data_IF_992869017915
#
_entry.id   IF_992869017915
#
_cell.length_a   1.000
_cell.length_b   1.000
_cell.length_c   1.000
_cell.angle_alpha   90.00
_cell.angle_beta   90.00
_cell.angle_gamma   90.00
#
_symmetry.space_group_name_H-M   'P 1'
#
loop_
_entity.id
_entity.type
_entity.pdbx_description
1 polymer ?
#
# COMPACT_ATOMS: atom_id res chain seq x y z
N UNK A 1 -9.32 -4.64 -11.99
CA UNK A 1 -9.36 -4.52 -10.47
C UNK A 1 -8.11 -4.88 -10.05
N UNK A 2 -7.54 -6.23 -10.03
CA UNK A 2 -6.52 -6.24 -9.19
C UNK A 2 -5.33 -5.05 -10.05
N UNK A 3 -5.25 -4.80 -11.07
CA UNK A 3 -3.89 -3.53 -11.70
C UNK A 3 -4.12 -2.65 -10.70
N UNK A 4 -5.35 -1.93 -10.96
CA UNK A 4 -5.61 -0.87 -10.07
C UNK A 4 -5.65 -0.97 -8.72
N UNK A 5 -5.89 -2.03 -7.77
CA UNK A 5 -5.45 -2.35 -6.19
C UNK A 5 -4.36 -2.03 -6.21
N UNK A 6 -3.33 -2.83 -7.04
CA UNK A 6 -1.55 -3.02 -7.16
C UNK A 6 -1.41 -1.56 -6.96
N UNK A 7 -1.70 -0.82 -8.40
CA UNK A 7 -1.03 0.37 -8.70
C UNK A 7 -1.43 1.64 -7.67
N UNK A 8 -2.64 1.41 -6.87
CA UNK A 8 -3.01 1.94 -5.74
C UNK A 8 -1.96 2.07 -4.71
N UNK A 9 -2.05 0.95 -4.14
CA UNK A 9 -1.59 0.21 -3.04
C UNK A 9 0.19 0.98 -2.97
N UNK A 10 0.52 0.64 -4.34
CA UNK A 10 2.03 0.96 -4.46
C UNK A 10 2.45 2.66 -4.27
N UNK A 11 1.42 3.33 -4.82
CA UNK A 11 1.48 4.51 -4.65
C UNK A 11 1.17 5.31 -3.41
N UNK A 12 0.40 4.41 -2.45
CA UNK A 12 0.23 4.89 -0.78
C UNK A 12 1.52 4.80 -0.24
N UNK A 13 1.97 3.02 -0.48
CA UNK A 13 3.28 2.70 0.23
C UNK A 13 4.94 4.03 -0.23
N UNK A 14 4.50 4.29 -1.14
CA UNK A 14 5.55 5.21 -1.68
C UNK A 14 5.19 6.87 -1.25
N UNK A 15 4.05 6.95 -1.01
CA UNK A 15 3.80 8.67 -0.19
C UNK A 15 4.09 8.42 1.33
N UNK A 16 3.79 6.79 1.61
CA UNK A 16 3.66 6.82 3.19
C UNK A 16 5.41 6.67 3.65
N UNK A 17 6.23 6.21 2.82
CA UNK A 17 7.80 6.37 2.89
C UNK A 17 8.44 7.79 2.94
N UNK A 18 7.54 8.59 1.80
CA UNK A 18 8.66 9.77 1.70
C UNK A 18 8.01 10.96 2.77
N UNK A 19 6.78 10.62 3.06
CA UNK A 19 6.46 11.35 4.19
C UNK A 19 7.35 11.24 5.58
N UNK A 20 7.47 10.04 5.59
CA UNK A 20 8.64 9.73 6.59
C UNK A 20 9.82 9.76 6.78
N UNK A 21 10.56 10.50 5.33
CA UNK A 21 11.98 11.16 5.15
C UNK A 21 12.53 9.86 5.07
N UNK A 22 11.92 8.89 4.30
CA UNK A 22 12.95 7.26 4.33
C UNK A 22 13.09 7.00 2.83
N UNK A 23 14.41 6.63 1.98
CA UNK A 23 14.70 6.18 0.75
C UNK A 23 14.24 4.60 0.68
N UNK A 24 14.12 4.38 -0.28
CA UNK A 24 13.99 3.14 -0.75
C UNK A 24 15.02 1.84 -0.09
N UNK A 25 15.99 2.35 -0.27
CA UNK A 25 17.27 1.33 0.50
C UNK A 25 17.22 1.29 1.95
N UNK A 26 16.62 2.43 2.91
CA UNK A 26 16.29 2.53 3.84
C UNK A 26 15.32 1.81 4.23
N UNK A 27 14.38 1.76 3.44
CA UNK A 27 13.00 0.63 3.64
C UNK A 27 13.51 -1.12 3.78
N UNK A 28 14.13 -0.99 2.36
CA UNK A 28 14.68 -2.15 2.20
C UNK A 28 15.54 -3.28 2.97
N UNK A 29 16.67 -2.33 3.81
CA UNK A 29 17.18 -2.52 4.38
C UNK A 29 16.51 -2.61 5.98
N UNK A 30 15.42 -2.20 6.78
CA UNK A 30 15.28 -2.15 7.92
C UNK A 30 14.06 -3.28 7.41
N UNK A 31 13.44 -3.72 6.31
CA UNK A 31 12.04 -4.94 6.28
C UNK A 31 12.66 -5.80 5.86
N UNK A 32 14.02 -6.16 5.90
CA UNK A 32 14.46 -6.92 5.46
C UNK A 32 14.18 -7.68 3.75
N UNK A 33 13.20 -6.72 3.07
CA UNK A 33 13.60 -7.80 1.67
C UNK A 33 14.28 -6.74 0.55
N UNK A 34 14.32 -7.64 -0.68
CA UNK A 34 15.53 -6.35 -1.78
C UNK A 34 14.67 -5.40 -2.10
N UNK A 35 15.81 -4.92 -2.30
CA UNK A 35 14.89 -3.29 -3.48
C UNK A 35 14.49 -3.17 -4.10
N UNK A 36 14.81 -3.88 -5.13
CA UNK A 36 13.93 -4.39 -6.31
C UNK A 36 12.42 -4.89 -5.87
N UNK A 37 12.57 -5.56 -4.80
CA UNK A 37 11.02 -5.99 -4.64
C UNK A 37 10.15 -4.61 -4.63
N UNK A 38 10.50 -3.90 -3.43
CA UNK A 38 10.32 -2.59 -2.73
C UNK A 38 9.86 -1.95 -3.84
N UNK A 39 10.86 -1.97 -4.75
CA UNK A 39 10.43 -0.78 -5.80
C UNK A 39 9.29 -1.23 -7.02
N UNK A 40 9.13 -2.52 -7.38
CA UNK A 40 8.35 -3.08 -8.22
C UNK A 40 7.00 -3.21 -7.21
N UNK A 41 6.64 -3.09 -6.01
CA UNK A 41 5.54 -2.80 -5.44
C UNK A 41 5.07 -1.33 -5.47
N UNK A 42 6.11 -0.76 -5.18
CA UNK A 42 5.43 0.85 -5.13
C UNK A 42 5.14 1.47 -6.79
N UNK A 43 6.00 0.94 -7.79
CA UNK A 43 5.60 1.20 -9.12
C UNK A 43 4.21 0.62 -9.79
N UNK A 44 3.86 -0.57 -8.66
CA UNK A 44 2.51 -1.44 -8.60
C UNK A 44 2.57 -2.69 -10.06
N UNK A 45 4.03 -3.40 -10.39
CA UNK A 45 4.28 -3.98 -10.86
C UNK A 45 4.65 -5.38 -10.34
N UNK A 46 3.64 -5.59 -8.98
CA UNK A 46 3.75 -6.75 -8.01
C UNK A 46 3.46 -6.74 -6.97
N UNK A 47 2.46 -7.59 -6.44
CA UNK A 47 1.43 -7.86 -5.23
C UNK A 47 2.37 -7.56 -3.79
N UNK A 48 1.98 -7.01 -3.03
CA UNK A 48 2.50 -6.82 -1.70
C UNK A 48 2.15 -8.35 -0.98
N UNK A 49 3.41 -9.24 -0.33
CA UNK A 49 2.98 -10.56 -0.01
C UNK A 49 2.58 -10.08 1.86
N UNK A 50 2.00 -11.67 2.20
CA UNK A 50 1.82 -11.16 3.94
C UNK A 50 3.62 -11.18 4.28
N UNK A 51 4.31 -11.58 4.06
CA UNK A 51 5.31 -10.67 4.46
C UNK A 51 5.79 -9.78 4.52
N UNK A 52 5.23 -8.98 3.68
CA UNK A 52 5.59 -7.24 3.56
C UNK A 52 4.78 -6.91 4.66
N UNK A 53 3.62 -7.43 5.38
CA UNK A 53 3.17 -6.54 6.17
C UNK A 53 3.71 -6.22 7.54
N UNK A 54 4.32 -7.36 7.92
CA UNK A 54 5.07 -7.37 9.40
C UNK A 54 6.55 -6.04 9.23
N UNK A 55 6.95 -6.76 8.02
CA UNK A 55 7.87 -5.86 7.48
C UNK A 55 7.65 -4.23 6.98
N UNK A 56 6.68 -3.94 6.90
CA UNK A 56 6.25 -2.65 6.51
C UNK A 56 6.37 -2.10 7.94
N UNK A 57 5.89 -2.80 8.77
CA UNK A 57 5.47 -2.15 10.09
C UNK A 57 6.77 -1.70 11.29
N UNK A 58 8.03 -3.05 10.98
CA UNK A 58 9.37 -2.73 11.31
C UNK A 58 10.19 -1.64 10.85
N UNK A 59 9.44 -1.34 9.40
CA UNK A 59 10.43 -0.52 8.81
C UNK A 59 10.06 1.28 8.91
N UNK A 60 8.51 1.22 8.65
CA UNK A 60 7.91 2.35 8.44
C UNK A 60 7.00 2.38 10.21
N UNK A 61 6.35 1.95 10.73
CA UNK A 61 6.11 1.85 11.79
C UNK A 61 4.20 2.33 11.35
N UNK A 62 3.89 1.93 10.09
CA UNK A 62 2.48 1.72 9.63
C UNK A 62 1.88 0.57 9.13
N UNK A 63 0.36 0.03 9.66
CA UNK A 63 -0.15 -0.81 10.11
C UNK A 63 -0.34 -1.26 8.38
N UNK A 64 -0.69 -2.13 8.09
CA UNK A 64 -1.05 -2.87 6.57
C UNK A 64 -2.53 -2.12 6.37
N UNK A 65 -3.63 -2.57 7.32
CA UNK A 65 -4.46 -1.99 7.45
C UNK A 65 -5.00 -0.65 7.29
N UNK A 66 -3.97 0.53 7.82
CA UNK A 66 -4.11 1.72 7.34
C UNK A 66 -3.52 2.08 5.83
N UNK A 67 -2.40 1.15 5.44
CA UNK A 67 -2.12 1.28 4.21
C UNK A 67 -3.61 0.72 3.72
N UNK A 68 -4.15 -0.02 3.57
CA UNK A 68 -5.31 -0.30 2.93
C UNK A 68 -6.39 0.37 2.76
N UNK A 69 -6.71 1.12 4.16
CA UNK A 69 -7.64 2.60 3.89
C UNK A 69 -7.24 3.10 3.55
N UNK A 70 -6.27 4.16 2.98
CA UNK A 70 -5.79 4.97 2.32
C UNK A 70 -5.86 4.72 1.01
N UNK A 71 -5.55 3.38 0.52
CA UNK A 71 -5.89 2.55 -0.55
C UNK A 71 -6.92 2.86 -1.08
N UNK A 72 -7.79 2.18 -0.05
CA UNK A 72 -9.49 2.40 -0.35
C UNK A 72 -10.08 3.94 -0.66
N UNK A 73 -9.57 4.59 0.33
CA UNK A 73 -9.96 6.23 -0.09
C UNK A 73 -9.94 6.56 -1.51
N UNK A 74 -8.63 6.16 -2.14
CA UNK A 74 -7.95 6.86 -3.75
C UNK A 74 -8.62 6.16 -4.04
N UNK A 75 -9.36 4.61 -4.33
CA UNK A 75 -10.35 4.01 -5.30
C UNK A 75 -11.37 4.72 -5.28
N UNK A 76 -11.87 5.02 -4.28
CA UNK A 76 -13.86 5.21 -4.22
C UNK A 76 -13.96 6.11 -4.99
N UNK A 77 -13.40 6.98 -5.39
CA UNK A 77 -13.63 8.31 -6.30
C UNK A 77 -13.86 7.98 -7.81
N UNK A 78 -13.44 6.37 -7.99
CA UNK A 78 -13.53 5.97 -9.58
C UNK A 78 -14.87 4.78 -8.93
N UNK A 79 -15.28 4.51 -8.15
CA UNK A 79 -15.95 3.40 -7.87
C UNK A 79 -17.72 3.94 -7.95
N UNK A 80 -18.25 3.79 -8.50
CA UNK A 80 -19.86 3.81 -7.84
C UNK A 80 -20.23 3.70 -7.03
N UNK A 81 -21.42 4.96 -6.16
CA UNK A 81 -21.32 4.45 -4.63
C UNK A 81 -22.26 3.60 -4.42
N UNK A 82 -22.24 2.56 -3.95
CA UNK A 82 -23.68 1.42 -3.20
C UNK A 82 -24.08 1.74 -2.36
N UNK A 83 -25.61 2.04 -3.48
CA UNK A 83 -26.88 2.68 -2.68
C UNK A 83 -27.46 1.53 -1.75
N UNK A 84 -27.22 0.22 -2.21
CA UNK A 84 -27.93 -1.17 -1.56
C UNK A 84 -27.71 -1.22 -0.22
N UNK A 85 -26.36 -0.53 0.32
CA UNK A 85 -25.95 -0.97 1.37
C UNK A 85 -26.35 0.34 2.27
N UNK A 86 -27.10 1.19 2.24
CA UNK A 86 -28.35 2.14 3.30
C UNK A 86 -29.89 0.73 3.01
N UNK A 87 -29.83 0.35 2.19
CA UNK A 87 -30.89 -0.51 2.55
C UNK A 87 -30.70 -1.72 3.62
N UNK A 88 -29.59 -2.12 3.54
CA UNK A 88 -29.13 -3.33 4.06
C UNK A 88 -29.72 -3.47 5.84
N UNK A 89 -29.61 -1.68 6.34
CA UNK A 89 -29.55 -1.30 7.27
C UNK A 89 -31.38 -1.30 8.01
#
# INVERSE_FOLDING_TARGET
>A
MAALLRHTLGEVLRAERIQRGLTLRQVSSAARVSLGYISEIERGHKEASSELRGALRGAMDVRFSEVLHLTAERIAPAEPIPTVVVAAA
#
